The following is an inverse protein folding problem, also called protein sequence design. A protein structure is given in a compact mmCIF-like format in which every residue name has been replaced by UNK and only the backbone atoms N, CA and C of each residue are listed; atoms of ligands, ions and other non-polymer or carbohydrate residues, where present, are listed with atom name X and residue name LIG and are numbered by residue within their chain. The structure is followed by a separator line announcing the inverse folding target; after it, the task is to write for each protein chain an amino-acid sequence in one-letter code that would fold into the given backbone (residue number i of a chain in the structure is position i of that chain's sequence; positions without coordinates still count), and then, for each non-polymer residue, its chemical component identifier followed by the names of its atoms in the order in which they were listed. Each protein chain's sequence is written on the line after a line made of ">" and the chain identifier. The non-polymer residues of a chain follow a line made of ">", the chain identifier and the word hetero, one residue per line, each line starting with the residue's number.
data_IF_233784473032
#
_entry.id   IF_233784473032
#
_cell.length_a   1.000
_cell.length_b   1.000
_cell.length_c   1.000
_cell.angle_alpha   90.00
_cell.angle_beta   90.00
_cell.angle_gamma   90.00
#
_symmetry.space_group_name_H-M   'P 1'
#
loop_
_entity.id
_entity.type
_entity.pdbx_description
1 polymer ?
#
# COMPACT_ATOMS: atom_id res chain seq x y z
N UNK A 1 7.18 22.68 11.52
CA UNK A 1 5.18 22.00 11.78
C UNK A 1 4.99 20.59 12.33
N UNK A 2 5.36 19.88 10.76
CA UNK A 2 4.46 18.35 10.85
C UNK A 2 5.34 17.81 12.05
N UNK A 3 6.89 18.14 12.06
CA UNK A 3 7.42 16.91 13.04
C UNK A 3 6.98 17.24 14.29
N UNK A 4 6.76 18.36 15.04
CA UNK A 4 6.84 18.29 16.53
C UNK A 4 5.12 18.09 16.32
N UNK A 5 4.11 18.47 15.19
CA UNK A 5 2.65 17.73 15.73
C UNK A 5 2.86 15.68 15.50
N UNK A 6 3.25 15.40 14.81
CA UNK A 6 3.66 14.38 14.70
C UNK A 6 4.17 13.27 15.89
N UNK A 7 5.13 14.15 16.85
CA UNK A 7 6.08 13.40 18.15
C UNK A 7 5.04 13.64 19.07
N UNK A 8 3.99 14.80 19.02
CA UNK A 8 3.24 15.04 20.03
C UNK A 8 1.89 13.75 19.81
N UNK A 9 1.38 13.45 19.18
CA UNK A 9 0.62 12.78 18.43
C UNK A 9 1.44 10.95 18.60
N UNK A 10 2.23 11.02 18.26
CA UNK A 10 2.74 9.92 18.32
C UNK A 10 3.27 8.67 20.12
N UNK A 11 3.48 10.13 20.31
CA UNK A 11 3.77 10.05 22.08
C UNK A 11 2.34 9.74 23.03
N UNK A 12 1.33 10.38 22.27
CA UNK A 12 -0.01 10.27 23.29
C UNK A 12 -0.79 8.95 22.81
N UNK A 13 -0.31 8.82 21.59
CA UNK A 13 -1.26 7.22 21.00
C UNK A 13 -0.49 6.29 21.41
N UNK A 14 1.17 6.39 22.10
CA UNK A 14 1.71 4.97 22.59
C UNK A 14 0.91 4.70 23.94
N UNK A 15 1.47 6.44 24.63
CA UNK A 15 0.78 6.64 26.57
C UNK A 15 -0.90 5.61 26.24
N UNK A 16 -1.13 6.28 25.65
CA UNK A 16 -2.97 5.60 25.69
C UNK A 16 -2.61 4.69 25.60
N UNK A 17 -2.16 3.74 24.73
CA UNK A 17 -2.15 2.04 23.96
C UNK A 17 -1.35 1.67 25.36
N UNK A 18 -0.15 1.73 26.07
CA UNK A 18 0.02 1.39 27.33
C UNK A 18 -0.29 1.22 28.49
N UNK A 19 -1.45 2.19 28.84
CA UNK A 19 -2.49 2.54 29.46
C UNK A 19 -3.50 1.87 29.35
N UNK A 20 -4.13 1.39 27.98
CA UNK A 20 -4.63 0.31 27.46
C UNK A 20 -4.30 -0.82 28.45
N UNK A 21 -2.87 -1.48 27.65
CA UNK A 21 -2.83 -2.88 27.97
C UNK A 21 -2.76 -2.74 29.74
N UNK A 22 -1.94 -2.06 30.36
CA UNK A 22 -1.94 -2.19 31.97
C UNK A 22 -3.45 -2.59 32.22
N UNK A 23 -4.24 -1.77 31.87
CA UNK A 23 -5.81 -1.95 32.73
C UNK A 23 -6.56 -3.51 31.84
N UNK A 24 -6.10 -3.62 30.95
CA UNK A 24 -6.84 -4.88 30.74
C UNK A 24 -5.97 -6.01 31.34
N UNK A 25 -4.59 -6.01 31.32
CA UNK A 25 -3.60 -6.88 32.34
C UNK A 25 -3.97 -7.45 33.27
N UNK A 26 -4.49 -5.45 34.21
CA UNK A 26 -5.32 -5.72 35.31
C UNK A 26 -6.44 -6.54 35.78
N UNK A 27 -7.49 -6.29 34.28
CA UNK A 27 -8.16 -6.83 34.63
C UNK A 27 -8.38 -8.67 34.45
N UNK A 28 -7.90 -8.88 33.02
CA UNK A 28 -7.68 -10.45 33.16
C UNK A 28 -6.58 -11.29 34.25
N UNK A 29 -6.02 -10.59 34.96
CA UNK A 29 -5.44 -11.02 36.66
C UNK A 29 -6.45 -10.74 37.47
N UNK A 30 -6.79 -9.88 37.33
CA UNK A 30 -7.86 -10.10 38.82
C UNK A 30 -9.28 -11.05 38.17
N UNK A 31 -9.34 -11.04 37.44
CA UNK A 31 -10.84 -12.19 36.79
C UNK A 31 -9.61 -13.50 37.03
N UNK A 32 -8.76 -13.61 36.82
CA UNK A 32 -8.21 -14.73 37.02
C UNK A 32 -8.27 -15.39 38.60
N UNK A 33 -7.80 -14.60 39.23
CA UNK A 33 -7.96 -14.78 40.68
C UNK A 33 -9.32 -15.16 41.28
N UNK A 34 -10.15 -14.41 40.86
CA UNK A 34 -11.62 -15.13 41.28
C UNK A 34 -12.49 -16.48 40.34
N UNK A 35 -11.26 -17.24 39.66
CA UNK A 35 -11.61 -18.54 38.93
C UNK A 35 -11.72 -19.56 40.18
N UNK A 36 -12.52 -20.94 40.38
CA UNK A 36 -12.53 -22.09 41.28
C UNK A 36 -11.21 -22.54 40.94
N UNK A 37 -10.63 -23.34 41.64
CA UNK A 37 -9.43 -24.18 41.58
C UNK A 37 -9.42 -25.23 40.27
N UNK A 38 -10.92 -25.44 40.08
CA UNK A 38 -11.24 -26.56 39.14
C UNK A 38 -10.63 -26.36 37.50
N UNK A 39 -10.67 -24.68 37.35
CA UNK A 39 -10.27 -24.01 36.44
C UNK A 39 -9.16 -24.23 35.92
N UNK A 40 -7.93 -23.97 36.97
CA UNK A 40 -6.63 -24.72 36.75
C UNK A 40 -6.22 -25.66 36.60
N UNK A 41 -7.18 -26.82 36.93
CA UNK A 41 -6.80 -28.04 36.65
C UNK A 41 -6.91 -28.43 35.31
N UNK A 42 -7.87 -28.27 34.63
CA UNK A 42 -7.92 -27.66 33.20
C UNK A 42 -7.58 -27.40 32.37
N UNK A 43 -6.96 -26.33 32.85
CA UNK A 43 -5.68 -25.36 31.80
C UNK A 43 -4.13 -25.50 32.42
N UNK A 44 -3.71 -25.44 31.30
CA UNK A 44 -2.26 -25.39 31.40
C UNK A 44 -1.50 -23.92 31.90
N UNK A 45 -0.90 -23.74 33.13
CA UNK A 45 -1.07 -22.37 33.41
C UNK A 45 0.19 -21.42 32.38
N UNK A 46 1.02 -21.94 31.49
CA UNK A 46 1.73 -21.55 30.51
C UNK A 46 0.91 -21.27 29.50
N UNK A 47 -0.16 -21.45 29.01
CA UNK A 47 -1.21 -20.91 28.30
C UNK A 47 -1.76 -19.90 28.78
N UNK A 48 -2.38 -19.69 30.10
CA UNK A 48 -3.10 -18.52 30.65
C UNK A 48 -1.89 -17.41 30.95
N UNK A 49 -0.70 -17.15 31.00
CA UNK A 49 0.50 -16.55 30.99
C UNK A 49 0.54 -16.34 29.55
N UNK A 50 0.61 -16.98 28.89
CA UNK A 50 0.86 -16.71 27.23
C UNK A 50 -0.23 -15.59 26.71
N UNK A 51 -1.47 -16.07 27.74
CA UNK A 51 -2.98 -15.08 26.91
C UNK A 51 -2.69 -13.69 27.37
N UNK A 52 -2.60 -13.85 28.64
CA UNK A 52 -2.05 -12.14 29.71
C UNK A 52 -1.04 -11.67 29.10
N UNK A 53 0.03 -12.05 28.45
CA UNK A 53 1.14 -11.74 28.14
C UNK A 53 0.78 -11.07 26.41
N UNK A 54 1.08 -12.15 25.56
CA UNK A 54 0.56 -11.89 24.23
C UNK A 54 -0.48 -11.53 23.67
N UNK A 55 -1.75 -12.06 24.04
CA UNK A 55 -2.84 -11.13 23.65
C UNK A 55 -3.20 -10.07 23.94
N UNK A 56 -3.13 -9.76 25.42
CA UNK A 56 -3.02 -8.53 25.43
C UNK A 56 -2.50 -7.56 24.52
N UNK A 57 -1.04 -7.67 24.73
CA UNK A 57 -0.07 -6.78 23.47
C UNK A 57 -0.47 -7.02 22.47
N UNK A 58 -1.38 -7.65 21.68
CA UNK A 58 -2.08 -8.30 20.21
C UNK A 58 -2.92 -7.36 20.38
N UNK A 59 -3.99 -7.15 21.12
CA UNK A 59 -4.82 -5.92 21.32
C UNK A 59 -4.57 -4.67 21.18
N UNK A 60 -3.86 -4.19 22.12
CA UNK A 60 -3.04 -2.76 21.74
C UNK A 60 -2.92 -2.72 20.63
N UNK A 61 -2.03 -3.05 19.56
CA UNK A 61 -1.68 -3.08 18.11
C UNK A 61 -3.07 -2.44 17.16
N UNK A 62 -4.08 -3.49 18.01
CA UNK A 62 -5.37 -3.38 17.00
C UNK A 62 -6.16 -1.93 17.31
N UNK A 63 -5.70 -1.72 18.98
CA UNK A 63 -6.93 -0.56 19.10
C UNK A 63 -5.43 0.85 19.06
N UNK A 64 -4.62 1.07 19.09
CA UNK A 64 -3.96 2.07 18.75
C UNK A 64 -3.76 2.66 17.55
N UNK A 65 -2.52 1.54 17.52
CA UNK A 65 -1.85 1.85 15.72
C UNK A 65 -3.01 1.59 14.54
N UNK A 66 -3.54 0.47 14.76
CA UNK A 66 -4.40 0.09 13.45
C UNK A 66 -5.76 1.45 13.22
N UNK A 67 -6.56 1.45 14.59
CA UNK A 67 -7.86 2.21 14.02
C UNK A 67 -6.96 3.56 14.33
N UNK A 68 -6.12 4.18 14.57
CA UNK A 68 -5.47 5.55 14.62
C UNK A 68 -5.26 5.62 12.98
N UNK A 69 -4.64 4.86 12.23
CA UNK A 69 -3.83 4.72 10.66
C UNK A 69 -5.17 4.45 9.94
N UNK A 70 -6.10 3.88 10.66
CA UNK A 70 -7.25 3.72 9.43
C UNK A 70 -8.42 4.89 9.66
N UNK A 71 -8.40 5.75 10.79
CA UNK A 71 -9.12 7.36 10.54
C UNK A 71 -8.41 8.05 10.09
N UNK A 72 -6.39 7.93 9.87
CA UNK A 72 -5.85 9.05 9.16
C UNK A 72 -6.25 8.60 7.65
N UNK A 73 -5.89 7.17 7.61
CA UNK A 73 -6.68 6.72 5.90
C UNK A 73 -7.49 7.79 5.49
N UNK A 74 -8.89 6.87 6.36
CA UNK A 74 -10.27 7.55 5.93
C UNK A 74 -10.81 9.27 5.75
N UNK A 75 -10.36 9.80 6.53
CA UNK A 75 -9.73 11.37 6.60
C UNK A 75 -8.98 11.79 5.40
N UNK A 76 -8.12 11.58 5.42
CA UNK A 76 -6.91 11.67 4.55
C UNK A 76 -7.76 11.23 2.59
N UNK A 77 -8.51 10.39 2.68
CA UNK A 77 -9.15 9.87 1.48
C UNK A 77 -10.57 10.75 1.09
N UNK A 78 -11.23 11.17 2.31
CA UNK A 78 -12.27 11.81 2.27
C UNK A 78 -12.11 13.39 1.93
N UNK A 79 -10.80 13.60 2.84
CA UNK A 79 -10.50 15.23 2.34
C UNK A 79 -10.12 15.38 1.31
N UNK A 80 -9.22 14.43 0.69
CA UNK A 80 -8.97 14.10 -1.01
C UNK A 80 -10.02 14.81 -1.95
N UNK A 81 -10.79 13.06 -2.08
CA UNK A 81 -11.94 13.42 -2.55
C UNK A 81 -12.71 14.15 -2.84
N UNK A 82 -12.93 14.89 -1.44
CA UNK A 82 -13.35 16.36 -1.08
C UNK A 82 -13.27 17.61 -2.16
N UNK A 83 -11.86 17.61 -2.25
CA UNK A 83 -10.79 18.97 -2.91
C UNK A 83 -11.37 18.31 -3.99
N UNK A 84 -10.75 17.20 -4.55
CA UNK A 84 -10.63 16.86 -5.99
C UNK A 84 -12.71 17.57 -6.41
N UNK A 85 -13.26 16.84 -5.69
CA UNK A 85 -14.62 16.91 -6.27
C UNK A 85 -15.20 18.56 -6.45
N UNK A 86 -14.25 19.28 -5.30
CA UNK A 86 -14.55 21.05 -5.89
C UNK A 86 -13.87 21.33 -7.04
N UNK A 87 -12.62 20.65 -7.51
CA UNK A 87 -12.25 21.08 -8.29
C UNK A 87 -12.93 20.80 -9.98
N UNK A 88 -13.09 19.51 -10.32
CA UNK A 88 -13.96 19.01 -11.21
C UNK A 88 -14.45 17.75 -10.78
N UNK A 89 -15.78 17.79 -10.30
CA UNK A 89 -16.80 16.27 -10.26
C UNK A 89 -16.78 15.40 -11.07
N UNK A 90 -16.95 15.74 -12.68
CA UNK A 90 -16.59 14.67 -13.42
C UNK A 90 -15.14 13.74 -13.51
N UNK A 91 -14.01 14.53 -13.64
CA UNK A 91 -13.04 13.75 -13.86
C UNK A 91 -12.34 13.18 -12.66
N UNK A 92 -12.89 13.34 -11.17
CA UNK A 92 -13.20 12.92 -10.20
C UNK A 92 -14.13 11.43 -9.98
N UNK A 93 -15.37 11.78 -10.58
CA UNK A 93 -16.44 10.42 -10.94
C UNK A 93 -15.66 9.29 -11.30
N UNK A 94 -15.02 10.21 -12.71
CA UNK A 94 -14.49 9.35 -13.82
C UNK A 94 -13.04 8.30 -12.84
N UNK A 95 -12.42 8.54 -11.80
CA UNK A 95 -11.08 8.53 -11.39
C UNK A 95 -11.80 7.18 -10.46
N UNK A 96 -13.08 8.18 -9.26
CA UNK A 96 -13.69 6.95 -8.29
C UNK A 96 -14.05 5.58 -9.25
N UNK A 97 -14.71 5.44 -10.22
CA UNK A 97 -15.18 4.59 -10.85
C UNK A 97 -13.90 3.24 -11.50
N UNK A 98 -12.59 4.40 -11.72
CA UNK A 98 -11.56 3.56 -12.49
C UNK A 98 -10.79 2.73 -11.34
N UNK A 99 -10.82 3.29 -9.65
CA UNK A 99 -9.84 3.06 -8.45
C UNK A 99 -10.27 1.33 -8.44
N UNK A 100 -11.99 1.32 -8.07
CA UNK A 100 -12.38 -0.28 -7.41
C UNK A 100 -12.15 -1.48 -9.13
N UNK A 101 -12.29 -0.80 -9.99
CA UNK A 101 -11.85 -1.88 -11.06
C UNK A 101 -10.30 -2.40 -10.94
N UNK A 102 -9.45 -1.15 -10.52
CA UNK A 102 -8.11 -2.11 -10.58
C UNK A 102 -7.97 -3.06 -9.37
N UNK A 103 -8.97 -1.73 -7.93
CA UNK A 103 -8.72 -2.84 -6.62
C UNK A 103 -9.24 -4.32 -6.68
N UNK A 104 -10.41 -4.92 -7.22
CA UNK A 104 -11.27 -5.17 -7.78
C UNK A 104 -10.17 -6.76 -8.63
N UNK A 105 -9.17 -6.31 -9.56
CA UNK A 105 -8.38 -7.15 -10.67
C UNK A 105 -7.38 -6.83 -9.68
N UNK A 106 -7.06 -6.50 -8.52
CA UNK A 106 -5.58 -6.60 -7.82
C UNK A 106 -5.96 -7.81 -6.70
N UNK A 107 -7.23 -7.64 -5.77
CA UNK A 107 -8.06 -8.45 -5.03
C UNK A 107 -8.14 -9.86 -5.61
N UNK A 108 -8.60 -10.05 -7.10
CA UNK A 108 -8.71 -11.46 -7.70
C UNK A 108 -7.62 -12.20 -7.65
N UNK A 109 -6.64 -11.27 -8.06
CA UNK A 109 -5.05 -12.03 -8.28
C UNK A 109 -4.39 -12.33 -6.79
N UNK A 110 -4.80 -11.32 -5.91
CA UNK A 110 -4.49 -11.30 -4.54
C UNK A 110 -5.17 -13.42 -3.85
N UNK A 111 -6.49 -13.11 -4.38
CA UNK A 111 -7.16 -14.31 -4.07
C UNK A 111 -6.25 -15.96 -4.57
N UNK A 112 -6.14 -15.37 -5.86
CA UNK A 112 -5.23 -16.39 -6.70
C UNK A 112 -3.96 -16.94 -5.67
N UNK A 113 -3.37 -15.68 -5.51
CA UNK A 113 -1.93 -16.30 -5.27
C UNK A 113 -2.07 -16.48 -3.88
N UNK A 114 -2.91 -16.30 -2.98
CA UNK A 114 -3.25 -16.80 -1.26
C UNK A 114 -3.66 -18.41 -1.59
N UNK A 115 -4.58 -18.68 -2.68
CA UNK A 115 -4.65 -20.34 -2.80
C UNK A 115 -3.29 -20.61 -3.25
N UNK A 116 -2.69 -20.55 -4.16
CA UNK A 116 -1.46 -21.17 -4.99
C UNK A 116 -0.67 -21.26 -3.71
N UNK A 117 -0.46 -20.13 -2.47
CA UNK A 117 0.56 -20.63 -1.62
C UNK A 117 0.18 -21.44 -0.34
N UNK A 118 -1.01 -21.64 -0.05
CA UNK A 118 -1.89 -22.58 0.52
C UNK A 118 -1.07 -23.82 -0.08
N UNK A 119 -1.23 -24.01 -1.48
CA UNK A 119 -1.37 -25.26 -2.41
C UNK A 119 0.40 -25.78 -1.90
N UNK A 120 0.80 -25.07 -1.98
CA UNK A 120 2.38 -24.94 -1.41
C UNK A 120 3.16 -25.27 -0.67
N UNK A 121 2.21 -25.13 0.78
CA UNK A 121 2.15 -25.08 1.83
C UNK A 121 2.17 -26.73 2.09
N UNK A 122 0.67 -27.06 1.55
CA UNK A 122 0.51 -28.47 1.80
C UNK A 122 0.87 -29.48 1.88
N UNK A 123 1.46 -29.61 0.29
CA UNK A 123 2.65 -30.20 -0.33
C UNK A 123 3.82 -30.49 0.23
N UNK A 124 4.40 -29.17 0.74
CA UNK A 124 5.29 -28.72 1.63
C UNK A 124 5.21 -29.84 2.78
N UNK A 125 4.11 -29.26 3.60
CA UNK A 125 3.43 -30.73 4.65
C UNK A 125 3.00 -31.99 4.66
N UNK A 126 3.23 -32.36 3.71
CA UNK A 126 2.77 -33.52 3.15
C UNK A 126 4.65 -34.08 3.14
N UNK A 127 5.40 -33.68 2.37
CA UNK A 127 7.31 -34.26 2.12
C UNK A 127 7.39 -34.12 3.96
N UNK A 128 7.51 -32.97 4.72
CA UNK A 128 7.24 -33.37 6.26
C UNK A 128 6.50 -34.51 7.02
N UNK A 129 5.62 -35.03 6.90
CA UNK A 129 4.81 -36.17 7.74
C UNK A 129 5.90 -37.36 7.12
N UNK A 130 6.38 -37.46 5.40
CA UNK A 130 6.97 -38.45 5.07
C UNK A 130 8.33 -38.66 5.96
N UNK A 131 9.11 -37.45 6.15
CA UNK A 131 10.30 -37.27 6.81
C UNK A 131 9.87 -37.47 8.21
N UNK A 132 9.10 -37.09 8.84
CA UNK A 132 8.45 -37.29 10.25
C UNK A 132 8.52 -38.61 10.01
N UNK A 133 7.55 -39.71 9.80
CA UNK A 133 7.47 -40.86 9.96
C UNK A 133 8.41 -41.92 9.99
N UNK A 134 9.59 -41.42 8.44
CA UNK A 134 10.99 -41.88 8.54
C UNK A 134 11.91 -41.69 9.65
N UNK A 135 11.69 -40.77 10.15
CA UNK A 135 12.50 -40.17 11.56
C UNK A 135 12.61 -41.10 12.57
N UNK A 136 11.15 -41.05 12.76
CA UNK A 136 10.27 -41.52 14.08
C UNK A 136 10.62 -43.29 14.04
N UNK A 137 10.52 -43.60 12.94
CA UNK A 137 10.80 -45.43 12.62
C UNK A 137 11.81 -45.53 12.20
N UNK A 138 12.90 -44.95 12.36
CA UNK A 138 14.20 -45.01 11.66
C UNK A 138 15.20 -46.36 11.79
N UNK A 139 14.54 -47.31 13.19
CA UNK A 139 15.05 -48.58 13.14
C UNK A 139 14.67 -49.63 12.01
N UNK A 140 13.51 -49.61 12.02
CA UNK A 140 12.52 -50.54 11.18
C UNK A 140 13.25 -50.15 9.65
N UNK A 141 12.98 -48.92 8.92
CA UNK A 141 13.93 -48.45 7.98
C UNK A 141 15.20 -49.42 7.40
N UNK A 142 16.17 -49.23 8.48
CA UNK A 142 17.64 -49.85 8.89
C UNK A 142 17.50 -51.42 8.86
N UNK A 143 16.21 -52.20 9.85
CA UNK A 143 16.49 -53.37 9.64
C UNK A 143 15.77 -54.32 8.63
N UNK A 144 14.87 -53.28 7.64
CA UNK A 144 14.29 -54.08 6.70
C UNK A 144 15.15 -53.53 5.26
N UNK A 145 16.59 -52.69 5.24
CA UNK A 145 17.49 -52.22 4.34
C UNK A 145 16.31 -51.82 3.13
N UNK A 146 15.45 -50.37 3.59
CA UNK A 146 14.86 -49.81 3.20
C UNK A 146 14.83 -48.34 2.14
N UNK A 147 16.40 -47.75 2.60
CA UNK A 147 16.58 -46.33 2.44
C UNK A 147 15.74 -45.49 1.11
N UNK A 148 16.90 -46.29 0.30
CA UNK A 148 16.39 -46.20 -1.03
C UNK A 148 15.22 -46.23 -1.30
N UNK A 149 14.14 -46.87 -0.86
CA UNK A 149 12.78 -46.93 -1.24
C UNK A 149 11.92 -45.11 -0.45
N UNK A 150 12.28 -44.82 1.08
CA UNK A 150 11.95 -44.30 1.60
C UNK A 150 12.80 -42.95 0.94
N UNK A 151 13.88 -43.03 0.52
CA UNK A 151 14.60 -41.31 -0.11
C UNK A 151 13.57 -41.20 -1.39
N UNK A 152 13.64 -42.41 -2.58
CA UNK A 152 12.51 -41.93 -3.63
C UNK A 152 10.97 -41.75 -3.39
N UNK A 153 10.42 -42.00 -1.78
CA UNK A 153 8.97 -41.58 -1.37
C UNK A 153 9.52 -40.11 -1.57
N UNK A 154 10.33 -39.62 -0.44
CA UNK A 154 10.49 -38.48 -0.25
C UNK A 154 11.00 -37.44 -1.41
N UNK A 155 11.83 -37.86 -2.46
CA UNK A 155 11.76 -37.38 -3.54
C UNK A 155 10.30 -36.91 -4.49
N UNK A 156 9.46 -38.01 -4.60
CA UNK A 156 8.15 -37.91 -5.17
C UNK A 156 7.48 -36.68 -4.26
N UNK A 157 7.54 -36.48 -3.29
CA UNK A 157 7.29 -35.37 -2.26
C UNK A 157 7.54 -34.37 -2.35
N UNK A 158 8.86 -34.14 -2.73
CA UNK A 158 9.10 -32.51 -3.02
C UNK A 158 9.05 -32.58 -4.35
N UNK A 159 9.31 -33.49 -5.24
CA UNK A 159 8.49 -33.45 -6.83
C UNK A 159 6.82 -32.61 -6.98
N UNK A 160 6.14 -33.24 -5.93
CA UNK A 160 4.60 -32.34 -6.15
C UNK A 160 4.36 -30.96 -5.50
N UNK A 161 5.65 -30.86 -4.72
CA UNK A 161 5.78 -29.25 -4.00
C UNK A 161 6.46 -28.56 -4.51
N UNK A 162 7.48 -28.79 -5.26
CA UNK A 162 7.96 -28.40 -6.24
C UNK A 162 7.36 -27.67 -7.75
N UNK A 163 6.59 -28.44 -8.32
CA UNK A 163 5.08 -28.52 -9.19
C UNK A 163 4.41 -27.52 -8.98
N UNK A 164 3.71 -27.93 -7.24
CA UNK A 164 2.97 -26.52 -7.09
C UNK A 164 3.74 -25.25 -6.48
N UNK A 165 5.12 -25.02 -6.45
CA UNK A 165 5.55 -23.65 -6.13
C UNK A 165 5.87 -23.31 -7.90
N UNK A 166 6.01 -24.16 -8.83
CA UNK A 166 6.37 -23.49 -10.56
C UNK A 166 4.88 -23.23 -10.59
N UNK A 167 3.56 -23.82 -10.25
CA UNK A 167 2.42 -22.67 -10.17
C UNK A 167 2.14 -21.87 -9.64
N UNK A 168 2.01 -21.41 -8.58
CA UNK A 168 2.45 -20.18 -7.72
C UNK A 168 3.31 -19.04 -8.44
N UNK A 169 4.67 -19.46 -9.08
CA UNK A 169 5.30 -19.03 -9.38
C UNK A 169 5.30 -17.90 -10.74
N UNK A 170 4.12 -19.05 -11.82
CA UNK A 170 3.63 -18.51 -13.10
C UNK A 170 2.97 -17.71 -12.56
N UNK A 171 1.77 -17.16 -11.16
CA UNK A 171 0.95 -16.30 -11.18
C UNK A 171 1.83 -15.17 -10.71
N UNK A 172 2.36 -15.34 -9.67
CA UNK A 172 3.29 -14.57 -9.05
C UNK A 172 4.18 -13.37 -10.12
N UNK A 173 4.96 -14.25 -10.83
CA UNK A 173 5.76 -13.40 -12.12
C UNK A 173 4.83 -12.22 -12.98
N UNK A 174 3.74 -13.15 -13.19
CA UNK A 174 2.84 -12.15 -14.03
C UNK A 174 2.22 -11.00 -13.50
N UNK A 175 1.79 -11.34 -12.01
CA UNK A 175 1.15 -10.18 -11.47
C UNK A 175 2.09 -8.13 -11.31
N UNK A 176 3.26 -8.77 -11.54
CA UNK A 176 3.67 -7.27 -11.48
C UNK A 176 3.99 -6.52 -12.61
N UNK A 177 4.33 -7.34 -13.93
CA UNK A 177 3.85 -6.47 -15.23
C UNK A 177 2.53 -6.07 -15.13
N UNK A 178 1.74 -7.42 -14.88
CA UNK A 178 0.16 -6.71 -15.02
C UNK A 178 -0.37 -5.37 -14.34
N UNK A 179 -0.26 -5.48 -13.28
CA UNK A 179 -0.39 -4.03 -12.09
C UNK A 179 0.06 -2.91 -12.82
N UNK A 180 1.60 -3.18 -13.17
CA UNK A 180 1.81 -2.04 -13.97
C UNK A 180 1.54 -1.46 -15.32
N UNK A 181 1.32 -2.24 -15.94
CA UNK A 181 0.32 -2.32 -17.48
C UNK A 181 -1.18 -1.20 -16.99
N UNK A 182 -1.57 -2.03 -15.97
CA UNK A 182 -2.84 -0.91 -15.30
C UNK A 182 -2.90 0.54 -14.90
N UNK A 183 -1.41 -0.05 -13.98
CA UNK A 183 -1.29 1.62 -13.69
C UNK A 183 -0.91 2.92 -14.49
N UNK A 184 -0.25 2.14 -15.63
CA UNK A 184 -0.06 3.14 -16.37
C UNK A 184 -0.75 3.25 -17.93
N UNK A 185 -1.92 2.55 -17.55
CA UNK A 185 -3.39 2.55 -18.83
C UNK A 185 -3.98 3.48 -17.71
N UNK A 186 -4.33 3.85 -16.51
CA UNK A 186 -4.67 4.29 -16.07
C UNK A 186 -4.79 5.89 -15.93
N UNK A 187 -3.32 6.26 -15.85
CA UNK A 187 -2.65 6.76 -16.15
C UNK A 187 -2.77 7.80 -17.35
N UNK A 188 -2.58 6.97 -18.30
CA UNK A 188 -3.23 7.56 -19.65
C UNK A 188 -4.49 8.03 -19.87
N UNK A 189 -5.64 6.87 -18.78
CA UNK A 189 -6.78 7.14 -19.30
C UNK A 189 -6.85 8.54 -18.59
N UNK A 190 -6.32 8.71 -17.21
CA UNK A 190 -6.57 10.05 -16.38
C UNK A 190 -6.00 11.13 -17.03
N UNK A 191 -4.97 11.35 -17.88
CA UNK A 191 -4.35 12.14 -18.64
C UNK A 191 -5.25 12.56 -19.68
N UNK A 192 -5.48 11.77 -20.51
CA UNK A 192 -6.86 11.77 -22.06
C UNK A 192 -7.83 12.35 -21.09
N UNK A 193 -8.38 12.17 -20.29
CA UNK A 193 -9.86 12.38 -19.84
C UNK A 193 -9.59 14.00 -19.41
N UNK A 194 -8.62 14.20 -18.72
CA UNK A 194 -8.24 15.63 -17.94
C UNK A 194 -7.70 16.66 -18.98
N UNK A 195 -7.01 16.11 -20.27
CA UNK A 195 -6.45 16.48 -21.31
C UNK A 195 -7.64 17.26 -21.74
N UNK A 196 -8.40 16.43 -22.43
CA UNK A 196 -9.52 16.43 -23.14
C UNK A 196 -10.83 18.08 -22.14
N UNK A 197 -11.01 17.91 -20.59
CA UNK A 197 -11.47 18.84 -19.70
C UNK A 197 -10.85 20.06 -19.57
N UNK A 198 -9.79 20.28 -20.08
CA UNK A 198 -8.55 21.64 -20.34
C UNK A 198 -9.12 21.90 -21.40
N UNK A 199 -8.92 21.37 -22.67
CA UNK A 199 -9.06 21.79 -23.99
C UNK A 199 -10.53 22.55 -24.18
N UNK A 200 -11.46 21.92 -23.43
CA UNK A 200 -12.95 22.06 -23.62
C UNK A 200 -13.52 22.78 -22.64
N UNK A 201 -12.36 23.58 -22.11
CA UNK A 201 -12.47 24.97 -21.47
C UNK A 201 -13.55 25.04 -19.45
N UNK A 202 -13.71 23.69 -19.68
CA UNK A 202 -14.45 22.95 -18.12
C UNK A 202 -13.25 23.01 -16.82
N UNK A 203 -11.82 22.51 -17.41
CA UNK A 203 -11.04 22.89 -16.61
C UNK A 203 -10.36 24.31 -16.26
N UNK A 204 -10.97 25.17 -15.93
CA UNK A 204 -10.28 26.51 -16.34
C UNK A 204 -8.69 26.54 -15.62
N UNK A 205 -7.93 27.02 -16.52
CA UNK A 205 -6.48 27.81 -15.94
C UNK A 205 -6.88 28.54 -15.85
N UNK A 206 -6.96 28.71 -14.45
CA UNK A 206 -7.39 29.60 -13.39
C UNK A 206 -7.07 29.70 -12.33
N UNK A 207 -5.83 30.60 -11.92
CA UNK A 207 -4.99 30.51 -10.67
C UNK A 207 -6.05 31.01 -9.65
N UNK A 208 -6.38 30.25 -8.72
CA UNK A 208 -7.18 30.80 -7.37
C UNK A 208 -5.92 32.13 -7.16
N UNK A 209 -6.85 33.27 -7.56
CA UNK A 209 -6.67 34.48 -7.27
C UNK A 209 -5.84 35.47 -7.97
N UNK A 210 -6.42 36.61 -8.70
CA UNK A 210 -6.12 37.82 -9.71
C UNK A 210 -5.98 37.86 -10.82
N UNK A 211 -7.54 37.29 -11.28
CA UNK A 211 -7.93 38.36 -12.70
C UNK A 211 -9.58 39.22 -12.21
N UNK A 212 -9.24 40.26 -11.06
CA UNK A 212 -10.48 40.98 -11.25
C UNK A 212 -10.27 42.65 -10.96
N UNK A 213 -9.42 42.76 -11.43
CA UNK A 213 -9.45 44.22 -11.74
C UNK A 213 -7.96 44.87 -12.12
N UNK A 214 -8.17 45.06 -13.71
CA UNK A 214 -7.33 46.68 -14.25
C UNK A 214 -7.46 46.15 -15.55
N UNK A 215 -8.38 46.77 -16.34
CA UNK A 215 -9.10 47.05 -17.30
C UNK A 215 -9.34 48.54 -17.49
N UNK A 216 -8.62 49.74 -17.71
CA UNK A 216 -9.27 50.77 -17.89
C UNK A 216 -9.12 51.37 -19.04
N UNK A 217 -10.25 51.55 -19.63
CA UNK A 217 -11.10 52.23 -20.18
C UNK A 217 -10.03 53.18 -21.15
N UNK A 218 -10.91 52.76 -22.93
CA UNK A 218 -10.47 53.03 -24.02
C UNK A 218 -11.31 54.65 -24.24
N UNK A 219 -10.66 56.24 -23.73
CA UNK A 219 -11.29 56.91 -24.60
C UNK A 219 -10.24 58.36 -24.09
N UNK A 220 -10.01 58.71 -24.94
CA UNK A 220 -9.02 60.12 -24.89
C UNK A 220 -8.02 60.85 -25.98
N UNK A 221 -8.90 60.74 -27.71
CA UNK A 221 -8.85 61.83 -28.34
C UNK A 221 -6.96 62.82 -27.57
N UNK A 222 -6.32 62.68 -28.76
CA UNK A 222 -5.94 64.17 -29.47
C UNK A 222 -4.28 64.44 -29.54
N UNK A 223 -4.00 64.45 -30.77
CA UNK A 223 -2.82 65.07 -31.41
C UNK A 223 -1.40 64.51 -31.96
N UNK A 224 -0.80 64.41 -32.67
CA UNK A 224 0.67 64.94 -33.46
C UNK A 224 0.41 65.99 -33.76
N UNK A 225 1.56 66.69 -33.45
CA UNK A 225 2.23 67.08 -35.24
C UNK A 225 3.69 66.49 -35.03
N UNK A 226 4.53 66.39 -36.07
CA UNK A 226 6.35 66.72 -36.54
C UNK A 226 7.31 66.93 -35.46
N UNK A 227 8.33 66.28 -35.96
CA UNK A 227 9.51 65.52 -37.34
C UNK A 227 10.56 65.58 -36.94
N UNK A 228 11.64 65.70 -37.68
CA UNK A 228 12.03 64.66 -38.85
C UNK A 228 13.51 63.88 -38.48
N UNK A 229 13.54 62.62 -39.54
CA UNK A 229 14.32 62.22 -40.40
C UNK A 229 16.15 62.11 -39.70
N UNK A 230 17.09 61.55 -39.69
CA UNK A 230 18.06 61.10 -40.05
C UNK A 230 19.61 60.80 -39.74
N UNK A 231 19.93 59.45 -39.23
CA UNK A 231 21.74 59.46 -39.64
C UNK A 231 21.95 58.13 -39.62
N UNK A 232 22.66 57.89 -41.27
CA UNK A 232 23.51 57.20 -41.93
C UNK A 232 24.80 57.18 -41.44
N UNK A 233 25.38 55.90 -40.94
CA UNK A 233 26.61 55.57 -41.08
C UNK A 233 27.31 54.17 -40.42
N UNK A 234 27.78 53.12 -40.91
CA UNK A 234 28.75 53.13 -41.89
C UNK A 234 29.82 52.29 -41.34
N UNK A 235 30.16 50.83 -42.27
CA UNK A 235 31.62 50.48 -42.03
C UNK A 235 31.61 49.68 -41.05
N UNK A 236 32.85 48.85 -41.28
CA UNK A 236 33.41 48.04 -41.90
C UNK A 236 34.63 47.52 -41.00
N UNK A 237 34.67 45.78 -41.38
CA UNK A 237 36.63 45.19 -41.24
C UNK A 237 36.52 44.36 -39.70
N UNK A 238 37.22 43.52 -39.62
CA UNK A 238 37.58 42.17 -40.20
C UNK A 238 38.57 41.27 -38.67
N UNK A 239 38.51 40.17 -38.80
CA UNK A 239 39.67 39.41 -38.27
C UNK A 239 39.95 39.29 -36.79
N UNK A 240 40.27 38.23 -36.25
CA UNK A 240 41.42 36.81 -36.37
C UNK A 240 41.02 36.16 -35.67
N UNK A 241 40.91 34.89 -35.14
CA UNK A 241 41.07 33.86 -35.46
C UNK A 241 42.77 34.18 -34.98
N UNK A 242 42.70 32.99 -33.64
CA UNK A 242 43.42 31.96 -33.61
C UNK A 242 43.77 31.65 -32.04
N UNK A 243 43.34 29.96 -31.76
CA UNK A 243 44.35 29.27 -31.75
C UNK A 243 44.40 29.38 -29.69
#
# INVERSE_FOLDING_TARGET
>A
MRSLTSLVETYNLNYTGEKIVMDMRRDVYTHLQSQPLQFFVERRVGELISRLNNDVTIMRGVLTSNISTLLQQVLTLTGAVGIMFVINGRLTLFILILVPIIMALGAAFGFLLSRYSTQVQDEIAQASIVSEEVLQNIREVKSFVREDYEVQRYNSALGRAFAATLKLLRIRTIFGPLIAFFAFGALALILWFGGREVLEGRLTRRPIGLVHHLRPDSGGRLRHPHGPVYAVAGGHRRNEARV
#
